data_IF_535622233155
#
_entry.id   IF_535622233155
#
_cell.length_a   1.000
_cell.length_b   1.000
_cell.length_c   1.000
_cell.angle_alpha   90.00
_cell.angle_beta   90.00
_cell.angle_gamma   90.00
#
_symmetry.space_group_name_H-M   'P 1'
#
loop_
_entity.id
_entity.type
_entity.pdbx_description
1 polymer ?
#
# COMPACT_ATOMS: atom_id res chain seq x y z
N UNK A 1 -25.17 -20.85 80.71
CA UNK A 1 -24.99 -21.64 79.53
C UNK A 1 -26.12 -20.70 78.59
N UNK A 2 -24.76 -19.92 77.50
CA UNK A 2 -25.48 -19.18 76.36
C UNK A 2 -23.98 -19.24 75.44
N UNK A 3 -23.77 -19.89 74.07
CA UNK A 3 -23.23 -19.69 73.08
C UNK A 3 -23.22 -18.79 72.46
N UNK A 4 -22.07 -17.90 72.24
CA UNK A 4 -21.86 -17.12 71.94
C UNK A 4 -21.75 -17.69 69.87
N UNK A 5 -22.41 -17.03 68.78
CA UNK A 5 -22.10 -17.18 67.47
C UNK A 5 -21.34 -16.32 67.13
N UNK A 6 -19.73 -16.24 66.73
CA UNK A 6 -18.92 -15.48 66.02
C UNK A 6 -19.24 -15.07 64.43
N UNK A 7 -19.81 -13.89 64.51
CA UNK A 7 -20.07 -13.77 62.71
C UNK A 7 -18.92 -13.67 61.96
N UNK A 8 -18.16 -14.71 61.08
CA UNK A 8 -17.31 -13.75 60.45
C UNK A 8 -17.40 -13.32 59.14
N UNK A 9 -16.81 -12.09 59.12
CA UNK A 9 -16.92 -11.51 58.24
C UNK A 9 -15.40 -11.38 56.63
N UNK A 10 -16.38 -12.07 55.94
CA UNK A 10 -15.28 -11.98 54.79
C UNK A 10 -14.94 -11.06 53.91
N UNK A 11 -13.62 -10.85 54.10
CA UNK A 11 -13.19 -9.66 52.69
C UNK A 11 -13.49 -9.48 51.66
N UNK A 12 -14.35 -8.81 50.75
CA UNK A 12 -14.81 -8.35 49.48
C UNK A 12 -13.34 -8.46 48.31
N UNK A 13 -13.24 -8.99 47.34
CA UNK A 13 -11.63 -8.70 47.10
C UNK A 13 -12.65 -8.28 45.95
N UNK A 14 -12.12 -6.50 45.45
CA UNK A 14 -12.25 -6.18 44.95
C UNK A 14 -11.56 -6.04 43.64
N UNK A 15 -12.36 -6.98 42.16
CA UNK A 15 -11.37 -7.40 40.71
C UNK A 15 -11.23 -5.84 40.55
N UNK A 16 -10.03 -5.46 40.08
CA UNK A 16 -9.93 -4.18 39.29
C UNK A 16 -9.56 -4.90 37.91
N UNK A 17 -10.83 -4.39 37.14
CA UNK A 17 -11.09 -4.63 35.93
C UNK A 17 -9.65 -3.75 35.09
N UNK A 18 -8.42 -4.13 34.58
CA UNK A 18 -7.50 -3.26 33.65
C UNK A 18 -8.20 -3.23 32.19
N UNK A 19 -8.61 -2.22 32.24
CA UNK A 19 -9.60 -2.00 30.98
C UNK A 19 -8.18 -0.93 30.16
N UNK A 20 -7.89 -2.35 28.98
CA UNK A 20 -6.65 -2.26 28.42
C UNK A 20 -6.87 -1.67 27.22
N UNK A 21 -6.54 -0.12 27.33
CA UNK A 21 -6.93 0.92 26.16
C UNK A 21 -6.54 -0.05 25.40
N UNK A 22 -6.75 -0.29 23.90
CA UNK A 22 -6.14 -0.48 22.76
C UNK A 22 -5.91 0.92 22.13
N UNK A 23 -4.50 1.06 21.32
CA UNK A 23 -4.68 2.04 20.69
C UNK A 23 -5.80 2.10 19.48
N UNK A 24 -6.21 3.27 19.42
CA UNK A 24 -7.18 3.31 17.99
C UNK A 24 -6.54 2.88 16.80
N UNK A 25 -7.11 2.04 15.83
CA UNK A 25 -7.20 1.19 14.94
C UNK A 25 -6.61 2.50 13.96
N UNK A 26 -6.40 2.68 13.10
CA UNK A 26 -5.72 3.58 12.09
C UNK A 26 -7.27 3.03 10.77
N UNK A 27 -8.46 3.23 11.42
CA UNK A 27 -9.27 3.54 10.34
C UNK A 27 -9.43 3.94 9.53
N UNK A 28 -8.69 3.33 8.05
CA UNK A 28 -8.61 3.81 6.87
C UNK A 28 -9.96 3.20 5.95
N UNK A 29 -10.98 2.41 6.61
CA UNK A 29 -12.12 1.80 6.33
C UNK A 29 -13.12 2.62 6.84
N UNK A 30 -13.75 3.29 5.65
CA UNK A 30 -15.27 3.76 5.13
C UNK A 30 -15.53 4.59 4.40
N UNK A 31 -14.86 5.77 3.93
CA UNK A 31 -14.81 6.54 3.14
C UNK A 31 -15.27 6.20 1.78
N UNK A 32 -16.46 6.32 0.72
CA UNK A 32 -17.04 5.93 -0.40
C UNK A 32 -15.53 5.58 -1.69
N UNK A 33 -15.23 4.90 -2.69
CA UNK A 33 -14.66 5.42 -3.28
C UNK A 33 -14.78 6.76 -3.82
N UNK A 34 -14.49 7.56 -4.63
CA UNK A 34 -14.17 8.53 -5.70
C UNK A 34 -15.63 7.74 -6.76
N UNK A 35 -16.76 8.50 -7.15
CA UNK A 35 -17.14 8.57 -8.60
C UNK A 35 -16.61 8.63 -9.31
N UNK A 36 -16.57 7.84 -10.39
CA UNK A 36 -15.71 8.21 -12.23
C UNK A 36 -17.17 9.22 -12.76
N UNK A 37 -16.65 10.10 -13.15
CA UNK A 37 -17.34 11.14 -14.05
C UNK A 37 -17.30 10.71 -15.51
N UNK A 38 -16.78 9.64 -15.96
CA UNK A 38 -16.48 9.24 -16.98
C UNK A 38 -16.71 7.29 -16.97
N UNK A 39 -17.00 6.88 -18.03
CA UNK A 39 -17.21 5.41 -18.43
C UNK A 39 -15.74 4.79 -18.78
N UNK A 40 -14.80 4.31 -17.50
CA UNK A 40 -13.95 3.57 -18.02
C UNK A 40 -13.77 2.29 -19.96
N UNK A 41 -13.07 2.56 -20.55
CA UNK A 41 -13.20 1.80 -21.48
C UNK A 41 -12.94 0.52 -21.26
N UNK A 42 -13.51 -0.46 -22.33
CA UNK A 42 -13.03 -1.77 -21.60
C UNK A 42 -12.53 -2.39 -21.81
N UNK A 43 -11.72 -3.32 -20.84
CA UNK A 43 -10.66 -4.27 -20.96
C UNK A 43 -10.63 -4.79 -22.90
N UNK A 44 -9.63 -4.93 -22.88
CA UNK A 44 -8.96 -5.39 -24.49
C UNK A 44 -9.20 -4.47 -25.45
N UNK A 45 -10.36 -3.51 -25.03
CA UNK A 45 -10.20 -2.25 -26.76
C UNK A 45 -9.27 -1.44 -26.88
N UNK A 46 -8.43 -1.62 -26.03
CA UNK A 46 -6.87 -0.09 -26.30
C UNK A 46 -5.84 -0.99 -26.02
N UNK A 47 -5.08 -0.37 -25.98
CA UNK A 47 -3.62 -0.75 -25.83
C UNK A 47 -2.88 0.34 -24.67
N UNK A 48 -2.05 -0.50 -24.28
CA UNK A 48 -1.74 -0.02 -23.10
C UNK A 48 0.37 0.26 -23.63
N UNK A 49 0.37 1.62 -23.68
CA UNK A 49 1.69 1.89 -24.20
C UNK A 49 2.83 1.69 -23.40
N UNK A 50 4.02 1.30 -23.18
CA UNK A 50 5.41 1.33 -22.37
C UNK A 50 5.94 2.83 -22.71
N UNK A 51 5.60 3.18 -20.87
CA UNK A 51 5.97 4.40 -20.72
C UNK A 51 7.27 4.81 -20.63
N UNK A 52 7.77 3.90 -19.02
CA UNK A 52 9.46 3.57 -19.19
C UNK A 52 9.74 2.33 -18.24
N UNK A 53 10.64 2.15 -18.42
CA UNK A 53 11.17 0.82 -17.46
C UNK A 53 11.04 1.30 -16.08
N UNK A 54 10.61 0.35 -15.47
CA UNK A 54 10.46 0.79 -14.10
C UNK A 54 11.52 1.00 -13.15
N UNK A 55 11.55 2.47 -12.76
CA UNK A 55 13.30 2.49 -11.60
C UNK A 55 13.23 1.18 -10.63
N UNK A 56 14.69 1.17 -10.44
CA UNK A 56 15.09 -0.31 -9.50
C UNK A 56 16.20 0.74 -8.86
N UNK A 57 16.11 -0.12 -7.30
CA UNK A 57 16.70 0.51 -6.32
C UNK A 57 16.83 -0.49 -5.04
N UNK A 58 17.39 0.14 -4.33
CA UNK A 58 17.62 -1.24 -2.64
C UNK A 58 16.18 -0.59 -2.07
N UNK A 59 15.50 -1.55 -1.40
CA UNK A 59 14.38 -1.45 -0.93
C UNK A 59 14.62 -2.36 0.65
N UNK A 60 13.97 -1.99 1.49
CA UNK A 60 13.79 -2.86 2.75
C UNK A 60 12.38 -3.37 2.95
N UNK A 61 12.13 -4.69 2.94
CA UNK A 61 10.74 -5.43 3.38
C UNK A 61 10.52 -5.41 4.84
N UNK A 62 9.33 -6.03 5.38
CA UNK A 62 8.51 -5.98 6.50
C UNK A 62 9.88 -7.08 7.94
N UNK A 63 10.70 -7.66 7.17
CA UNK A 63 11.31 -8.63 7.81
C UNK A 63 13.09 -8.01 8.16
N UNK A 64 12.80 -6.78 7.28
CA UNK A 64 14.36 -5.91 7.48
C UNK A 64 15.32 -6.01 6.45
N UNK A 65 14.62 -7.23 5.94
CA UNK A 65 16.17 -7.43 4.30
C UNK A 65 15.66 -6.65 3.37
N UNK A 66 17.07 -6.25 3.28
CA UNK A 66 16.96 -4.94 1.69
C UNK A 66 17.03 -6.24 0.31
N UNK A 67 16.35 -5.69 -0.52
CA UNK A 67 16.53 -6.32 -1.96
C UNK A 67 16.59 -5.49 -2.76
N UNK A 68 16.28 -5.77 -4.27
CA UNK A 68 15.87 -4.63 -5.34
C UNK A 68 14.16 -5.05 -5.76
N UNK A 69 14.14 -3.51 -5.74
CA UNK A 69 12.91 -3.16 -6.04
C UNK A 69 12.25 -4.05 -6.78
N UNK A 70 13.17 -4.06 -8.07
CA UNK A 70 12.81 -5.18 -9.63
C UNK A 70 12.16 -6.51 -8.84
N UNK A 71 12.63 -6.97 -8.10
CA UNK A 71 12.16 -8.48 -6.99
C UNK A 71 10.72 -8.33 -7.07
N UNK A 72 10.33 -7.06 -6.57
CA UNK A 72 8.54 -7.09 -6.31
C UNK A 72 8.03 -6.35 -7.53
N UNK A 73 8.70 -6.06 -8.65
CA UNK A 73 8.00 -5.38 -9.60
C UNK A 73 7.75 -6.29 -10.96
N UNK A 74 8.89 -7.46 -11.44
CA UNK A 74 9.28 -8.07 -12.45
C UNK A 74 8.03 -9.05 -12.14
N UNK A 75 8.01 -10.21 -13.29
CA UNK A 75 7.26 -11.94 -13.21
C UNK A 75 6.28 -11.62 -12.80
N UNK A 76 5.21 -10.56 -12.85
CA UNK A 76 3.80 -10.26 -12.32
C UNK A 76 3.56 -9.01 -12.73
N UNK A 77 2.52 -8.52 -13.49
CA UNK A 77 1.35 -7.15 -13.31
C UNK A 77 1.70 -7.01 -11.80
N UNK A 78 2.27 -5.47 -11.43
CA UNK A 78 2.33 -5.10 -10.29
C UNK A 78 1.71 -3.46 -10.11
N UNK A 79 0.81 -3.61 -9.06
CA UNK A 79 0.45 -2.43 -8.62
C UNK A 79 1.35 -1.44 -7.75
N UNK A 80 1.80 -0.27 -7.72
CA UNK A 80 2.91 0.31 -7.23
C UNK A 80 2.22 1.70 -6.63
N UNK A 81 2.13 1.67 -5.21
CA UNK A 81 1.42 3.32 -4.68
C UNK A 81 3.24 3.85 -3.80
N UNK A 82 3.28 4.97 -3.56
CA UNK A 82 4.10 5.65 -2.51
C UNK A 82 2.63 6.31 -1.58
N UNK A 83 3.43 6.08 -0.18
CA UNK A 83 2.71 6.20 0.50
C UNK A 83 3.79 7.14 1.99
N UNK A 84 3.33 7.71 2.79
CA UNK A 84 3.95 7.43 3.99
C UNK A 84 2.66 7.37 5.27
N UNK A 85 2.74 6.49 6.53
CA UNK A 85 2.31 6.07 7.58
C UNK A 85 1.48 7.19 7.79
N UNK A 86 1.72 8.49 8.09
CA UNK A 86 1.04 9.93 8.86
C UNK A 86 -0.05 10.50 7.65
N UNK A 87 0.05 9.91 6.75
CA UNK A 87 -0.59 10.90 5.83
C UNK A 87 -1.83 10.52 5.78
N UNK A 88 -2.59 12.11 6.12
CA UNK A 88 -3.97 12.29 6.78
C UNK A 88 -5.23 12.27 4.97
N UNK A 89 -4.26 12.99 3.87
CA UNK A 89 -5.32 13.92 2.95
C UNK A 89 -5.89 12.40 2.42
N UNK A 90 -7.33 12.51 2.48
CA UNK A 90 -8.23 11.30 2.37
C UNK A 90 -8.22 11.18 0.56
N UNK A 91 -7.45 12.02 -0.11
CA UNK A 91 -7.07 11.55 -1.71
C UNK A 91 -6.16 11.46 -1.86
N UNK A 92 -5.17 11.20 -0.93
CA UNK A 92 -4.29 10.95 -1.12
C UNK A 92 -4.00 9.76 -1.02
N UNK A 93 -2.95 8.92 0.45
CA UNK A 93 -2.66 7.71 0.78
C UNK A 93 -3.73 6.62 1.38
N UNK A 94 -4.45 7.42 1.53
CA UNK A 94 -6.01 6.70 1.79
C UNK A 94 -7.11 6.71 1.23
N UNK A 95 -6.69 6.81 -0.26
CA UNK A 95 -7.74 6.46 -1.17
C UNK A 95 -6.72 5.36 -2.40
N UNK A 96 -5.64 5.53 -2.36
CA UNK A 96 -4.41 4.52 -3.11
C UNK A 96 -4.89 3.23 -2.33
N UNK A 97 -4.99 3.14 -0.68
CA UNK A 97 -4.89 2.11 -0.18
C UNK A 97 -6.27 1.77 -0.31
N UNK A 98 -7.56 2.29 -0.19
CA UNK A 98 -8.78 1.35 -0.45
C UNK A 98 -8.70 0.78 -1.81
N UNK A 99 -8.04 1.79 -2.93
CA UNK A 99 -8.31 1.11 -4.49
C UNK A 99 -7.23 -0.12 -3.84
N UNK A 100 -6.53 -0.27 -3.55
CA UNK A 100 -5.32 -1.54 -3.69
C UNK A 100 -6.19 -2.74 -2.89
N UNK A 101 -6.71 -2.60 -1.88
CA UNK A 101 -7.86 -3.44 -1.22
C UNK A 101 -8.57 -4.30 -1.95
N UNK A 102 -9.24 -2.89 -2.93
CA UNK A 102 -10.78 -3.59 -3.84
C UNK A 102 -9.89 -4.28 -4.94
N UNK A 103 -8.72 -3.99 -5.26
CA UNK A 103 -8.26 -4.53 -6.30
C UNK A 103 -7.55 -6.12 -6.02
N UNK A 104 -7.08 -5.95 -4.58
CA UNK A 104 -7.08 -6.99 -4.26
C UNK A 104 -8.00 -8.61 -3.74
N UNK A 105 -8.55 -7.96 -3.33
CA UNK A 105 -10.32 -8.58 -3.22
C UNK A 105 -10.67 -8.79 -4.83
N UNK A 106 -11.10 -8.27 -5.70
CA UNK A 106 -11.10 -8.67 -7.19
C UNK A 106 -9.97 -9.69 -8.11
N UNK A 107 -8.83 -9.24 -7.77
CA UNK A 107 -8.12 -10.71 -8.05
C UNK A 107 -7.54 -11.73 -7.27
N UNK A 108 -8.35 -11.85 -6.33
CA UNK A 108 -7.97 -13.02 -5.30
C UNK A 108 -8.16 -14.46 -6.00
N UNK A 109 -8.97 -14.94 -7.30
CA UNK A 109 -9.13 -15.91 -8.01
C UNK A 109 -8.04 -16.38 -8.01
N UNK A 110 -8.44 -17.71 -8.57
CA UNK A 110 -7.19 -18.66 -8.63
C UNK A 110 -6.61 -18.18 -10.40
N UNK A 111 -7.21 -17.70 -10.86
CA UNK A 111 -6.92 -17.27 -12.64
C UNK A 111 -6.10 -16.07 -12.15
N UNK A 112 -5.93 -15.10 -11.24
CA UNK A 112 -5.08 -13.73 -11.11
C UNK A 112 -4.27 -13.84 -9.88
N UNK A 113 -4.69 -14.12 -8.91
CA UNK A 113 -3.85 -14.15 -7.58
C UNK A 113 -2.67 -14.28 -8.04
N UNK A 114 -1.62 -15.13 -8.50
CA UNK A 114 -0.63 -15.71 -9.41
C UNK A 114 0.14 -14.60 -10.12
N UNK A 115 -0.90 -13.85 -10.95
CA UNK A 115 -0.51 -13.37 -12.25
C UNK A 115 -0.35 -11.03 -11.80
N UNK A 116 -0.42 -11.04 -10.46
CA UNK A 116 -1.06 -9.89 -9.80
C UNK A 116 -0.57 -9.55 -8.70
N UNK A 117 0.32 -8.65 -8.60
CA UNK A 117 0.81 -8.39 -7.10
C UNK A 117 0.38 -7.02 -6.89
N UNK A 118 0.80 -6.14 -5.66
CA UNK A 118 0.93 -5.22 -5.15
C UNK A 118 1.64 -4.79 -4.18
N UNK A 119 2.71 -3.54 -4.41
CA UNK A 119 3.58 -2.80 -3.82
C UNK A 119 2.82 -1.19 -3.00
N UNK A 120 3.82 -0.77 -2.06
CA UNK A 120 3.26 0.30 -1.26
C UNK A 120 4.80 0.59 -0.68
N UNK A 121 5.51 1.42 -0.67
CA UNK A 121 6.41 1.75 -0.84
C UNK A 121 6.05 3.05 -0.20
N UNK A 122 7.09 3.70 1.32
CA UNK A 122 6.76 4.20 1.85
C UNK A 122 7.70 5.57 1.52
N UNK A 123 7.44 7.04 1.26
CA UNK A 123 8.27 7.97 0.72
C UNK A 123 9.48 8.71 2.35
N UNK A 124 8.97 8.10 3.89
CA UNK A 124 9.34 8.92 4.82
C UNK A 124 10.38 7.71 5.79
N UNK A 125 11.22 7.10 5.09
CA UNK A 125 12.19 6.07 5.46
C UNK A 125 12.55 6.51 7.25
N UNK A 126 12.71 7.36 7.32
CA UNK A 126 13.36 7.89 9.31
C UNK A 126 12.36 7.35 9.72
N UNK A 127 10.93 7.60 9.69
CA UNK A 127 9.65 6.88 10.46
C UNK A 127 9.06 5.64 10.13
N UNK A 128 8.18 6.05 8.77
CA UNK A 128 8.22 4.36 8.53
C UNK A 128 9.66 3.08 7.83
N UNK A 129 9.52 2.77 9.01
CA UNK A 129 10.47 1.64 9.77
C UNK A 129 9.94 0.29 9.40
N UNK A 130 10.67 -0.92 9.27
CA UNK A 130 10.11 -1.97 8.97
C UNK A 130 9.05 -2.56 10.03
N UNK A 131 9.61 -1.77 10.74
CA UNK A 131 8.36 -2.60 12.24
C UNK A 131 7.25 -1.02 12.04
N UNK A 132 7.10 0.09 11.67
CA UNK A 132 6.26 0.91 11.54
C UNK A 132 5.15 0.29 10.31
N UNK A 133 6.06 0.17 9.14
CA UNK A 133 5.39 -0.55 7.85
C UNK A 133 4.70 -1.66 8.10
N UNK A 134 5.20 -2.53 9.00
CA UNK A 134 4.41 -3.72 9.51
C UNK A 134 3.16 -3.22 10.01
N UNK A 135 3.06 -2.66 11.11
CA UNK A 135 2.19 -1.99 11.96
C UNK A 135 1.09 -1.63 11.13
N UNK A 136 1.63 -0.88 9.82
CA UNK A 136 0.36 -0.26 9.05
C UNK A 136 -0.04 -1.47 7.74
N UNK A 137 1.03 -2.20 7.60
CA UNK A 137 -0.06 -3.34 6.59
C UNK A 137 -1.03 -4.18 7.41
N UNK A 138 -1.02 -4.59 8.92
CA UNK A 138 -1.98 -5.59 9.49
C UNK A 138 -2.04 -6.11 8.90
N UNK A 139 -3.14 -7.21 8.97
CA UNK A 139 -3.70 -8.06 8.17
C UNK A 139 -3.80 -8.25 6.95
N UNK A 140 -3.10 -7.41 5.94
CA UNK A 140 -3.49 -7.03 4.79
C UNK A 140 -2.08 -8.05 4.40
N UNK A 141 -1.06 -8.44 5.01
CA UNK A 141 0.20 -9.30 4.36
C UNK A 141 -0.21 -10.79 4.38
N UNK A 142 -0.65 -10.98 3.15
CA UNK A 142 -1.23 -12.62 2.86
C UNK A 142 0.49 -13.16 3.51
N UNK A 143 -0.18 -13.37 4.95
CA UNK A 143 0.96 -14.48 5.91
C UNK A 143 0.69 -16.05 5.53
N UNK A 144 -0.37 -16.19 5.10
CA UNK A 144 -1.12 -17.86 4.77
C UNK A 144 -0.89 -18.26 3.42
N UNK A 145 -0.19 -17.54 2.08
CA UNK A 145 -0.17 -17.85 0.81
C UNK A 145 -1.76 -17.51 0.24
N UNK A 146 -2.77 -17.32 0.54
CA UNK A 146 -4.02 -16.62 0.08
C UNK A 146 -4.41 -15.48 -0.05
N UNK A 147 -4.47 -15.63 -1.39
CA UNK A 147 -4.59 -14.48 -2.08
C UNK A 147 -3.65 -13.46 -3.02
N UNK A 148 -3.51 -12.40 -3.74
CA UNK A 148 -2.47 -11.76 -4.61
C UNK A 148 -1.30 -11.20 -3.26
N UNK A 149 0.20 -11.18 -3.42
CA UNK A 149 0.59 -10.23 -2.95
C UNK A 149 0.47 -9.25 -2.71
N UNK A 150 1.10 -8.89 -1.16
CA UNK A 150 0.58 -7.34 -1.43
C UNK A 150 2.07 -6.78 -0.36
N UNK A 151 2.87 -6.88 -0.94
CA UNK A 151 4.26 -6.47 -0.34
C UNK A 151 4.53 -4.61 0.18
N UNK A 152 4.69 -4.26 1.50
CA UNK A 152 4.82 -3.13 2.26
C UNK A 152 6.63 -2.99 2.27
N UNK A 153 6.74 -1.73 1.43
CA UNK A 153 8.24 -1.69 1.63
C UNK A 153 8.73 -0.18 2.07
N UNK A 154 10.37 -0.23 2.37
CA UNK A 154 10.72 0.94 3.00
C UNK A 154 12.07 1.55 2.35
N UNK A 155 12.85 2.07 2.69
CA UNK A 155 14.06 2.12 2.41
C UNK A 155 15.32 2.31 4.08
N UNK A 156 16.46 2.08 3.76
CA UNK A 156 17.14 2.11 4.97
C UNK A 156 17.24 3.72 5.33
N UNK A 157 17.21 4.44 4.19
CA UNK A 157 17.67 6.08 4.11
C UNK A 157 17.04 6.84 3.05
N UNK A 158 16.63 8.54 3.41
CA UNK A 158 16.57 9.63 2.05
C UNK A 158 17.31 9.37 1.25
N UNK A 159 18.55 8.79 1.09
CA UNK A 159 19.79 8.96 -0.20
C UNK A 159 19.28 7.32 -0.77
N UNK A 160 18.76 6.26 -0.29
CA UNK A 160 18.45 5.30 -1.03
C UNK A 160 16.63 5.41 -1.75
N UNK A 161 16.64 6.43 -1.24
CA UNK A 161 15.45 6.49 -1.35
C UNK A 161 15.29 7.25 -2.65
N UNK A 162 15.78 8.58 -2.55
CA UNK A 162 16.05 9.84 -3.75
C UNK A 162 15.89 9.03 -4.77
N UNK A 163 16.66 8.18 -5.60
CA UNK A 163 16.71 7.70 -7.00
C UNK A 163 15.35 6.96 -7.25
N UNK A 164 14.57 6.31 -6.60
CA UNK A 164 13.62 5.51 -6.86
C UNK A 164 12.16 6.47 -7.20
N UNK A 165 12.57 7.72 -5.81
CA UNK A 165 11.42 9.03 -6.05
C UNK A 165 11.57 10.17 -7.53
N UNK A 166 12.84 10.16 -7.83
CA UNK A 166 13.49 11.25 -9.04
C UNK A 166 12.82 10.08 -10.39
N UNK A 167 13.00 8.57 -10.44
CA UNK A 167 13.21 7.69 -11.22
C UNK A 167 11.54 7.76 -11.72
N UNK A 168 10.88 7.67 -10.78
CA UNK A 168 9.39 6.98 -10.84
C UNK A 168 8.50 8.77 -10.94
N UNK A 169 9.49 9.92 -11.15
CA UNK A 169 9.03 11.02 -11.17
C UNK A 169 8.04 11.81 -10.26
N UNK A 170 8.30 10.91 -9.14
CA UNK A 170 7.37 11.38 -8.18
C UNK A 170 8.10 13.07 -7.18
N UNK A 171 6.90 13.98 -7.06
CA UNK A 171 7.13 15.28 -6.46
C UNK A 171 7.31 15.11 -5.15
N UNK A 172 8.12 14.59 -4.58
CA UNK A 172 8.29 14.77 -3.09
C UNK A 172 8.37 15.98 -2.57
N UNK A 173 7.92 17.27 -1.84
CA UNK A 173 8.14 17.98 -1.32
C UNK A 173 8.02 18.04 0.09
N UNK A 174 8.99 18.79 1.12
CA UNK A 174 9.58 18.51 2.33
C UNK A 174 9.07 19.87 2.82
N UNK A 175 7.93 20.10 4.00
CA UNK A 175 7.47 21.72 4.07
C UNK A 175 7.87 21.54 5.85
N UNK A 176 8.15 23.01 6.44
CA UNK A 176 8.49 22.58 7.93
C UNK A 176 6.55 23.47 7.90
N UNK A 177 5.59 22.76 8.72
CA UNK A 177 4.63 23.62 9.02
C UNK A 177 5.25 24.47 10.63
N UNK A 178 5.23 25.36 11.13
CA UNK A 178 5.10 26.69 12.13
C UNK A 178 4.07 27.35 12.29
N UNK A 179 2.82 26.86 12.07
CA UNK A 179 1.72 27.42 12.24
C UNK A 179 1.08 26.65 14.15
N UNK A 180 1.18 25.57 14.34
CA UNK A 180 1.30 25.48 15.04
C UNK A 180 2.11 24.83 16.96
N UNK A 181 2.82 25.90 16.74
CA UNK A 181 3.19 26.12 17.90
C UNK A 181 4.95 25.56 17.66
N UNK A 182 4.74 24.55 17.60
CA UNK A 182 6.26 23.13 17.36
C UNK A 182 6.25 23.10 15.55
N UNK A 183 7.33 23.07 15.43
CA UNK A 183 8.15 22.78 14.17
C UNK A 183 7.47 21.24 13.53
N UNK A 184 6.87 21.53 12.48
CA UNK A 184 6.21 19.96 12.02
C UNK A 184 6.77 19.82 10.70
N UNK A 185 7.57 18.51 10.34
CA UNK A 185 7.62 18.61 9.11
C UNK A 185 6.73 17.57 8.20
N UNK A 186 6.34 18.06 7.36
CA UNK A 186 5.12 17.74 6.49
C UNK A 186 5.53 17.11 4.79
N UNK A 187 5.21 15.92 4.41
CA UNK A 187 5.41 15.40 3.37
C UNK A 187 3.87 15.76 2.44
N UNK A 188 4.51 16.73 1.25
CA UNK A 188 3.62 17.21 0.19
C UNK A 188 3.78 16.16 -1.06
N UNK A 189 2.76 15.40 -1.45
CA UNK A 189 2.81 14.66 -3.05
C UNK A 189 1.85 14.83 -4.04
N UNK A 190 1.88 14.77 -5.34
CA UNK A 190 0.54 14.40 -5.81
C UNK A 190 1.13 12.68 -6.32
N UNK A 191 -0.50 12.33 -5.70
CA UNK A 191 -0.77 11.01 -5.72
C UNK A 191 -0.48 10.40 -7.10
N UNK A 192 0.39 9.54 -7.16
CA UNK A 192 0.58 8.64 -8.31
C UNK A 192 0.45 7.23 -8.10
N UNK A 193 -0.33 6.21 -8.47
CA UNK A 193 -0.02 5.04 -8.62
C UNK A 193 0.36 4.14 -10.00
N UNK A 194 1.26 3.35 -9.74
CA UNK A 194 1.85 2.59 -11.58
C UNK A 194 1.36 1.53 -11.52
N UNK A 195 1.00 1.50 -12.73
CA UNK A 195 0.48 -0.43 -13.64
C UNK A 195 2.09 -0.53 -14.14
N UNK A 196 2.29 -2.02 -13.54
CA UNK A 196 4.02 -2.43 -14.25
C UNK A 196 3.47 -4.07 -14.75
N UNK A 197 3.93 -3.96 -16.03
CA UNK A 197 3.83 -5.38 -16.62
C UNK A 197 4.87 -5.99 -15.82
N UNK A 198 5.03 -7.53 -16.13
CA UNK A 198 5.68 -8.37 -15.82
C UNK A 198 6.67 -8.20 -16.31
N UNK A 199 7.38 -7.03 -17.00
CA UNK A 199 8.91 -7.55 -18.18
C UNK A 199 9.24 -6.21 -17.28
N UNK A 200 8.75 -5.15 -16.17
CA UNK A 200 8.98 -4.31 -15.67
C UNK A 200 8.62 -3.09 -15.92
N UNK A 201 7.72 -2.79 -17.05
CA UNK A 201 7.78 -1.29 -17.47
C UNK A 201 6.08 -0.89 -17.02
N UNK A 202 6.29 0.50 -16.70
CA UNK A 202 5.23 1.39 -16.35
C UNK A 202 4.30 1.20 -17.80
N UNK A 203 2.98 0.86 -17.69
CA UNK A 203 2.07 0.68 -18.51
C UNK A 203 1.29 2.00 -18.22
N UNK A 204 1.02 2.23 -17.28
CA UNK A 204 -0.14 3.07 -16.57
C UNK A 204 0.18 3.84 -15.42
N UNK A 205 0.00 5.40 -14.93
CA UNK A 205 0.10 6.18 -13.97
C UNK A 205 -1.09 6.84 -13.58
N UNK A 206 -1.40 6.61 -12.49
CA UNK A 206 -3.14 6.89 -12.27
C UNK A 206 -2.75 8.58 -11.20
N UNK A 207 -3.30 9.51 -11.11
CA UNK A 207 -3.58 10.56 -10.43
C UNK A 207 -5.00 10.30 -9.75
N UNK A 208 -4.84 10.82 -8.51
CA UNK A 208 -6.66 11.04 -7.71
C UNK A 208 -7.64 10.61 -8.79
N UNK A 209 -7.74 11.41 -9.79
CA UNK A 209 -8.65 11.56 -10.10
C UNK A 209 -9.25 10.65 -11.20
N UNK A 210 -8.14 9.55 -11.32
CA UNK A 210 -8.24 8.29 -12.31
C UNK A 210 -8.21 7.29 -11.62
N UNK A 211 -7.41 7.26 -10.63
CA UNK A 211 -7.02 5.84 -9.63
C UNK A 211 -9.02 5.30 -8.78
N UNK A 212 -9.06 4.61 -9.77
CA UNK A 212 -10.29 4.18 -9.49
C UNK A 212 -10.22 2.38 -9.85
N UNK A 213 -11.08 1.62 -9.09
CA UNK A 213 -10.87 -0.01 -9.05
C UNK A 213 -11.10 -0.39 -10.32
N UNK A 214 -11.88 -0.21 -10.89
CA UNK A 214 -12.68 -0.02 -12.20
C UNK A 214 -11.66 -0.28 -13.35
N UNK A 215 -11.05 1.12 -13.32
CA UNK A 215 -10.04 1.86 -14.15
C UNK A 215 -8.60 0.88 -14.24
N UNK A 216 -8.75 0.80 -13.02
CA UNK A 216 -7.45 -0.44 -12.83
C UNK A 216 -7.18 -1.96 -12.70
N UNK A 217 -8.52 -2.28 -12.62
CA UNK A 217 -9.09 -3.68 -12.93
C UNK A 217 -9.58 -3.78 -14.82
N UNK A 218 -9.67 -2.92 -15.12
CA UNK A 218 -9.65 -2.95 -16.56
C UNK A 218 -8.56 -3.03 -17.87
N UNK A 219 -7.63 -2.24 -16.60
CA UNK A 219 -5.74 -2.22 -17.35
C UNK A 219 -5.27 -3.46 -17.03
N UNK A 220 -5.51 -4.43 -15.68
CA UNK A 220 -4.95 -4.79 -15.74
C UNK A 220 -5.31 -6.26 -16.64
N UNK A 221 -6.45 -6.80 -16.64
CA UNK A 221 -7.19 -7.25 -17.80
C UNK A 221 -6.80 -7.14 -19.33
N UNK A 222 -6.57 -5.91 -19.45
CA UNK A 222 -6.23 -5.51 -20.67
C UNK A 222 -4.60 -6.47 -20.79
N UNK A 223 -4.12 -6.17 -19.99
CA UNK A 223 -2.38 -6.51 -20.20
C UNK A 223 -2.02 -7.59 -19.85
N UNK A 224 -3.28 -8.79 -19.95
CA UNK A 224 -3.37 -10.36 -19.49
C UNK A 224 -3.83 -10.60 -20.84
N UNK A 225 -4.44 -9.93 -21.72
CA UNK A 225 -4.64 -10.46 -22.81
C UNK A 225 -4.08 -9.87 -23.72
N UNK A 226 -3.00 -9.45 -23.59
CA UNK A 226 -1.70 -8.86 -24.78
C UNK A 226 -1.09 -10.18 -24.57
N UNK A 227 -0.62 -10.66 -26.41
CA UNK A 227 0.22 -12.04 -26.51
C UNK A 227 1.74 -11.64 -25.68
N UNK A 228 2.24 -12.33 -25.49
CA UNK A 228 3.69 -12.25 -25.27
C UNK A 228 3.97 -12.00 -26.69
N UNK A 229 4.93 -10.56 -26.25
CA UNK A 229 5.71 -10.33 -27.98
C UNK A 229 6.41 -11.38 -28.36
N UNK A 230 6.25 -12.02 -29.69
CA UNK A 230 6.78 -13.44 -30.35
C UNK A 230 8.31 -12.56 -30.50
N UNK A 231 9.53 -13.31 -30.51
CA UNK A 231 10.69 -12.39 -30.90
C UNK A 231 11.06 -12.51 -32.01
N UNK A 232 10.27 -11.49 -33.37
CA UNK A 232 10.47 -11.75 -34.05
C UNK A 232 10.90 -10.59 -34.87
N UNK A 233 11.94 -10.12 -34.54
CA UNK A 233 12.86 -9.46 -35.57
C UNK A 233 14.24 -9.02 -35.01
N UNK A 234 15.39 -10.02 -34.86
CA UNK A 234 16.90 -10.16 -35.28
C UNK A 234 16.88 -11.29 -36.45
N UNK A 235 16.71 -9.91 -37.23
CA UNK A 235 17.10 -10.08 -39.12
C UNK A 235 18.23 -8.84 -39.87
#
# INVERSE_FOLDING_TARGET
MTAGERRGTLPALALLACLACAPPALAHDGAPLPRLDFDPPRSGTYTLHRIMAAPDGEVVGLDGRAERLSHFTRGRITLLGFIYTTCTDPEGCPLAYRVFETVKQAVAGPALREKVQLVTLSFDPLRDTPTVMRRYAGSRVSENGHGPRWYFLTTRSARELAPLVEGFGQDLRHTIDRSSGAPRRELSHVLKVFLIDSAGFVREIYTSTFLHPRTVLNDVETLLMERPATSESRR
#
